data_IF_160449060007
#
_entry.id   IF_160449060007
#
_cell.length_a   1.000
_cell.length_b   1.000
_cell.length_c   1.000
_cell.angle_alpha   90.00
_cell.angle_beta   90.00
_cell.angle_gamma   90.00
#
_symmetry.space_group_name_H-M   'P 1'
#
loop_
_entity.id
_entity.type
_entity.pdbx_description
1 polymer ?
#
# COMPACT_ATOMS: atom_id res chain seq x y z
N UNK A 1 -12.20 32.11 -23.42
CA UNK A 1 -12.20 31.19 -22.04
C UNK A 1 -10.81 30.11 -22.41
N UNK A 2 -10.12 29.97 -21.41
CA UNK A 2 -9.71 29.57 -20.60
C UNK A 2 -8.48 30.29 -20.00
N UNK A 3 -8.39 31.42 -18.94
CA UNK A 3 -7.63 31.62 -18.58
C UNK A 3 -6.76 31.12 -17.63
N UNK A 4 -7.32 29.91 -17.25
CA UNK A 4 -6.97 28.87 -16.38
C UNK A 4 -5.75 27.19 -16.42
N UNK A 5 -5.39 27.01 -17.57
CA UNK A 5 -5.13 25.96 -17.77
C UNK A 5 -5.53 24.35 -17.63
N UNK A 6 -7.08 24.43 -17.39
CA UNK A 6 -7.93 23.41 -17.02
C UNK A 6 -8.14 22.37 -18.37
N UNK A 7 -7.87 22.68 -19.19
CA UNK A 7 -7.85 22.43 -20.45
C UNK A 7 -7.15 22.25 -22.00
N UNK A 8 -6.48 21.29 -22.23
CA UNK A 8 -5.67 21.19 -23.64
C UNK A 8 -6.92 21.11 -25.02
N UNK A 9 -6.33 22.00 -26.03
CA UNK A 9 -7.07 21.49 -27.64
C UNK A 9 -6.83 20.25 -27.81
N UNK A 10 -8.22 19.44 -28.24
CA UNK A 10 -7.90 18.24 -28.84
C UNK A 10 -7.05 17.93 -30.08
N UNK A 11 -5.42 18.68 -30.11
CA UNK A 11 -5.19 18.47 -31.47
C UNK A 11 -4.42 16.55 -31.60
N UNK A 12 -4.22 16.65 -32.49
CA UNK A 12 -3.85 15.02 -33.16
C UNK A 12 -2.42 14.72 -31.53
N UNK A 13 -1.71 16.15 -31.40
CA UNK A 13 -0.06 15.81 -31.23
C UNK A 13 -0.87 15.61 -29.40
N UNK A 14 -1.61 16.55 -28.72
CA UNK A 14 -2.16 16.58 -27.40
C UNK A 14 -3.08 14.90 -27.03
N UNK A 15 -3.55 14.68 -27.69
CA UNK A 15 -4.34 13.13 -28.00
C UNK A 15 -3.07 11.97 -27.76
N UNK A 16 -1.92 11.79 -28.52
CA UNK A 16 -1.04 11.29 -28.58
C UNK A 16 -0.24 11.16 -27.16
N UNK A 17 0.15 12.37 -26.55
CA UNK A 17 0.78 12.97 -25.38
C UNK A 17 0.04 12.36 -24.33
N UNK A 18 -1.39 12.58 -24.09
CA UNK A 18 -2.33 12.18 -23.05
C UNK A 18 -2.34 10.86 -23.39
N UNK A 19 -2.15 9.75 -24.17
CA UNK A 19 -2.50 8.21 -24.03
C UNK A 19 -0.94 8.05 -23.61
N UNK A 20 0.39 9.05 -24.40
CA UNK A 20 1.62 8.49 -23.76
C UNK A 20 1.40 7.90 -22.07
N UNK A 21 0.77 9.82 -21.66
CA UNK A 21 0.59 9.66 -20.38
C UNK A 21 0.20 8.84 -19.22
N UNK A 22 -0.95 8.66 -19.73
CA UNK A 22 -2.07 7.12 -19.47
C UNK A 22 -1.03 5.94 -19.66
N UNK A 23 -0.55 5.23 -20.96
CA UNK A 23 0.21 4.41 -20.52
C UNK A 23 1.43 4.45 -19.40
N UNK A 24 2.16 5.31 -19.08
CA UNK A 24 2.64 5.60 -17.94
C UNK A 24 2.43 5.67 -16.69
N UNK A 25 1.36 6.32 -16.10
CA UNK A 25 0.25 5.84 -15.17
C UNK A 25 0.09 4.59 -15.16
N UNK A 26 -0.89 3.80 -16.46
CA UNK A 26 -0.49 2.66 -16.19
C UNK A 26 -0.29 1.51 -15.63
N UNK A 27 1.44 1.27 -16.43
CA UNK A 27 2.59 0.68 -15.83
C UNK A 27 3.15 1.28 -14.40
N UNK A 28 3.53 2.58 -13.87
CA UNK A 28 3.23 2.86 -12.52
C UNK A 28 1.98 1.50 -11.72
N UNK A 29 1.12 2.50 -12.07
CA UNK A 29 -0.42 1.31 -10.98
C UNK A 29 0.26 0.26 -10.86
N UNK A 30 0.28 -0.93 -12.36
CA UNK A 30 0.51 -1.73 -12.55
C UNK A 30 1.92 -2.07 -11.54
N UNK A 31 3.02 -1.49 -11.65
CA UNK A 31 4.40 -1.67 -10.87
C UNK A 31 3.68 -1.57 -9.13
N UNK A 32 3.44 -0.18 -8.74
CA UNK A 32 2.60 -0.62 -7.17
C UNK A 32 1.66 -1.47 -6.91
N UNK A 33 0.59 -2.10 -7.57
CA UNK A 33 -0.08 -2.85 -7.35
C UNK A 33 0.77 -4.47 -7.22
N UNK A 34 1.53 -5.06 -8.29
CA UNK A 34 2.55 -5.93 -8.16
C UNK A 34 3.41 -5.89 -6.68
N UNK A 35 4.02 -5.04 -6.40
CA UNK A 35 4.84 -4.22 -5.31
C UNK A 35 4.21 -4.77 -4.07
N UNK A 36 2.84 -4.08 -3.72
CA UNK A 36 2.07 -4.45 -2.84
C UNK A 36 1.45 -5.63 -2.54
N UNK A 37 1.55 -6.75 -3.94
CA UNK A 37 0.86 -8.45 -3.85
C UNK A 37 2.16 -9.13 -3.21
N UNK A 38 3.32 -8.66 -4.04
CA UNK A 38 4.58 -9.02 -3.59
C UNK A 38 4.32 -9.41 -2.06
N UNK A 39 4.60 -8.12 -1.49
CA UNK A 39 4.62 -7.24 0.08
C UNK A 39 3.21 -8.55 0.59
N UNK A 40 2.30 -8.29 0.33
CA UNK A 40 0.65 -8.81 0.81
C UNK A 40 1.45 -10.41 1.15
N UNK A 41 1.86 -11.03 0.30
CA UNK A 41 2.12 -12.57 0.29
C UNK A 41 2.89 -13.02 1.41
N UNK A 42 4.50 -11.92 1.50
CA UNK A 42 5.26 -11.99 2.36
C UNK A 42 4.96 -11.69 3.85
N UNK A 43 3.61 -10.63 4.14
CA UNK A 43 2.87 -10.47 5.47
C UNK A 43 1.96 -11.88 5.79
N UNK A 44 1.19 -12.35 4.65
CA UNK A 44 0.52 -13.52 4.81
C UNK A 44 1.20 -14.81 5.31
N UNK A 45 2.52 -15.00 4.90
CA UNK A 45 2.96 -16.16 5.09
C UNK A 45 3.56 -16.00 6.43
N UNK A 46 3.94 -14.45 6.81
CA UNK A 46 4.57 -14.65 8.42
C UNK A 46 3.09 -14.82 9.65
N UNK A 47 3.19 -15.94 10.04
CA UNK A 47 3.03 -15.98 11.26
C UNK A 47 3.31 -15.67 12.91
N UNK A 48 3.52 -14.53 13.07
CA UNK A 48 4.34 -13.91 13.99
C UNK A 48 3.32 -14.59 15.45
N UNK A 49 3.87 -15.29 16.52
CA UNK A 49 3.62 -15.62 17.62
C UNK A 49 3.45 -14.61 19.06
N UNK A 50 2.85 -13.69 19.23
CA UNK A 50 2.90 -12.72 20.57
C UNK A 50 2.26 -13.49 21.44
N UNK A 51 3.28 -13.54 22.37
CA UNK A 51 2.48 -14.57 23.56
C UNK A 51 2.47 -13.33 24.83
N UNK A 52 1.37 -12.72 24.92
CA UNK A 52 0.80 -11.85 26.06
C UNK A 52 0.02 -12.41 27.15
N UNK A 53 0.02 -11.41 28.32
CA UNK A 53 0.09 -11.62 29.44
C UNK A 53 -1.88 -11.55 29.89
N UNK A 54 -2.62 -12.66 29.65
CA UNK A 54 -3.86 -12.84 30.00
C UNK A 54 -4.41 -12.36 31.51
N UNK A 55 -5.11 -11.75 31.88
CA UNK A 55 -6.20 -11.73 32.95
C UNK A 55 -7.10 -13.04 33.11
N UNK A 56 -7.64 -12.62 34.80
CA UNK A 56 -8.42 -13.29 34.85
C UNK A 56 -9.84 -13.39 34.03
N UNK A 57 -10.73 -13.98 33.30
CA UNK A 57 -11.61 -14.22 32.14
C UNK A 57 -11.44 -13.63 31.05
N UNK A 58 -10.03 -14.77 30.31
CA UNK A 58 -9.72 -14.56 28.60
C UNK A 58 -9.56 -13.25 28.49
N UNK A 59 -9.15 -11.99 29.22
CA UNK A 59 -9.66 -10.56 28.89
C UNK A 59 -7.87 -9.82 28.90
N UNK A 60 -7.46 -9.88 27.68
CA UNK A 60 -5.78 -9.36 27.09
C UNK A 60 -5.51 -8.03 28.27
N UNK A 61 -4.88 -8.32 29.16
CA UNK A 61 -4.48 -7.18 29.79
C UNK A 61 -3.56 -5.79 28.80
N UNK A 62 -4.71 -5.20 28.48
CA UNK A 62 -4.16 -3.76 27.24
C UNK A 62 -4.35 -3.97 26.50
N UNK A 63 -3.79 -3.30 25.47
CA UNK A 63 -4.22 -3.50 23.75
C UNK A 63 -2.98 -3.85 22.84
N UNK A 64 -2.78 -4.71 21.82
CA UNK A 64 -1.59 -5.23 21.23
C UNK A 64 -1.84 -3.87 20.85
N UNK A 65 -0.63 -3.69 19.64
CA UNK A 65 -0.70 -1.99 19.28
C UNK A 65 0.08 -2.44 18.04
N UNK A 66 0.15 -1.43 17.05
CA UNK A 66 1.16 -2.23 15.67
C UNK A 66 2.54 -1.33 15.93
N UNK A 67 3.20 -1.51 17.04
CA UNK A 67 4.24 -1.00 17.69
C UNK A 67 4.51 -2.76 18.14
N UNK A 68 4.00 -3.30 19.00
CA UNK A 68 3.86 -4.67 19.60
C UNK A 68 4.38 -5.61 18.20
N UNK A 69 3.56 -5.77 17.38
CA UNK A 69 3.86 -6.65 16.04
C UNK A 69 4.81 -6.59 15.15
N UNK A 70 5.58 -5.20 15.03
CA UNK A 70 6.91 -4.25 15.03
C UNK A 70 7.93 -5.22 15.57
N UNK A 71 8.00 -4.96 16.85
CA UNK A 71 8.77 -5.30 17.48
C UNK A 71 8.65 -7.13 17.87
N UNK A 72 7.70 -7.69 17.85
CA UNK A 72 7.26 -9.46 17.71
C UNK A 72 8.09 -9.83 16.15
N UNK A 73 8.20 -9.08 15.01
CA UNK A 73 8.60 -9.15 13.77
C UNK A 73 10.21 -9.01 13.72
N UNK A 74 10.49 -8.32 14.62
CA UNK A 74 12.30 -7.72 14.99
C UNK A 74 12.64 -8.86 15.58
N UNK A 75 11.83 -9.61 16.64
CA UNK A 75 12.53 -10.72 17.85
C UNK A 75 13.00 -11.52 16.74
N UNK A 76 11.98 -12.00 15.96
CA UNK A 76 11.66 -13.12 15.07
C UNK A 76 12.83 -13.28 13.92
N UNK A 77 13.90 -12.24 13.53
CA UNK A 77 14.45 -11.56 13.07
C UNK A 77 15.98 -12.09 13.29
#
# INVERSE_FOLDING_TARGET
MIPRKKAVLATDKNTKALDHEKRVIDVKLNKIKKEAGDLSEKIQSLTLHLTVQVGEGDKLFGSVTSQDIVEALAKES
#
